data_IF_743539999453
#
_entry.id   IF_743539999453
#
_cell.length_a   1.000
_cell.length_b   1.000
_cell.length_c   1.000
_cell.angle_alpha   90.00
_cell.angle_beta   90.00
_cell.angle_gamma   90.00
#
_symmetry.space_group_name_H-M   'P 1'
#
loop_
_entity.id
_entity.type
_entity.pdbx_description
1 polymer ?
#
# COMPACT_ATOMS: atom_id res chain seq x y z
N UNK A 1 10.67 6.08 27.28
CA UNK A 1 11.73 5.56 26.16
C UNK A 1 12.31 4.30 26.00
N UNK A 2 13.11 3.68 26.66
CA UNK A 2 13.89 2.61 27.21
C UNK A 2 12.58 1.40 27.33
N UNK A 3 11.60 1.34 27.69
CA UNK A 3 10.22 0.40 27.90
C UNK A 3 9.51 0.34 26.79
N UNK A 4 9.23 1.21 25.94
CA UNK A 4 8.61 1.28 24.51
C UNK A 4 9.20 0.79 23.40
N UNK A 5 10.36 1.34 23.43
CA UNK A 5 11.74 0.06 22.56
C UNK A 5 11.93 -1.34 22.95
N UNK A 6 11.54 -1.27 23.89
CA UNK A 6 11.76 -2.81 24.07
C UNK A 6 10.78 -3.68 24.25
N UNK A 7 9.31 -2.86 24.68
CA UNK A 7 8.15 -4.20 23.77
C UNK A 7 7.97 -3.76 22.99
N UNK A 8 8.52 -3.23 21.94
CA UNK A 8 8.46 -3.26 20.16
C UNK A 8 9.70 -4.26 19.69
N UNK A 9 10.73 -4.44 19.97
CA UNK A 9 11.40 -5.44 20.10
C UNK A 9 10.94 -6.80 19.95
N UNK A 10 10.53 -7.11 21.13
CA UNK A 10 9.86 -8.00 21.73
C UNK A 10 8.82 -8.19 20.92
N UNK A 11 7.88 -7.54 20.59
CA UNK A 11 6.76 -7.56 19.56
C UNK A 11 6.90 -7.91 17.78
N UNK A 12 8.37 -7.64 17.55
CA UNK A 12 8.29 -8.25 16.40
C UNK A 12 8.38 -9.50 16.27
N UNK A 13 8.34 -9.88 16.79
CA UNK A 13 8.28 -11.52 16.67
C UNK A 13 6.97 -12.32 16.37
N UNK A 14 5.83 -11.07 16.88
CA UNK A 14 4.69 -11.48 17.08
C UNK A 14 3.14 -10.89 16.39
N UNK A 15 4.23 -9.64 15.43
CA UNK A 15 3.67 -9.18 14.41
C UNK A 15 3.49 -9.63 13.05
N UNK A 16 2.46 -9.64 11.88
CA UNK A 16 2.70 -10.19 11.19
C UNK A 16 3.57 -9.42 10.07
N UNK A 17 4.22 -10.72 9.67
CA UNK A 17 5.35 -10.04 8.95
C UNK A 17 5.35 -9.30 7.39
N UNK A 18 4.49 -9.78 6.83
CA UNK A 18 3.36 -9.45 5.96
C UNK A 18 2.30 -8.26 6.08
N UNK A 19 1.70 -7.24 6.16
CA UNK A 19 0.47 -6.45 5.63
C UNK A 19 -0.26 -7.01 4.86
N UNK A 20 0.18 -6.90 3.96
CA UNK A 20 -0.34 -6.23 2.14
C UNK A 20 0.72 -7.31 1.40
N UNK A 21 -0.23 -8.67 0.72
CA UNK A 21 0.35 -9.14 -0.63
C UNK A 21 -0.59 -9.25 -1.93
N UNK A 22 0.26 -9.28 -2.42
CA UNK A 22 -0.32 -9.00 -3.92
C UNK A 22 0.37 -10.39 -4.70
N UNK A 23 -0.74 -11.23 -5.02
CA UNK A 23 -0.36 -12.27 -6.31
C UNK A 23 0.06 -12.12 -7.53
N UNK A 24 0.67 -11.63 -8.27
CA UNK A 24 0.93 -11.23 -9.81
C UNK A 24 0.85 -12.40 -10.61
N UNK A 25 0.14 -11.94 -11.65
CA UNK A 25 -0.14 -12.44 -12.83
C UNK A 25 0.21 -11.05 -14.20
N UNK A 26 1.13 -10.18 -13.93
CA UNK A 26 1.66 -9.26 -14.64
C UNK A 26 3.25 -8.83 -14.91
N UNK A 27 3.71 -8.39 -14.70
CA UNK A 27 5.34 -8.09 -14.75
C UNK A 27 5.92 -8.82 -14.25
N UNK A 28 5.83 -9.10 -12.86
CA UNK A 28 6.71 -10.04 -11.71
C UNK A 28 6.28 -11.42 -12.06
N UNK A 29 5.26 -11.38 -12.52
CA UNK A 29 5.03 -12.95 -13.48
C UNK A 29 5.50 -13.59 -14.42
N UNK A 30 5.67 -12.44 -15.43
CA UNK A 30 6.54 -12.43 -16.62
C UNK A 30 5.95 -13.59 -17.96
N UNK A 31 6.03 -13.56 -19.22
CA UNK A 31 5.60 -14.17 -20.40
C UNK A 31 5.24 -15.93 -20.20
N UNK A 32 4.05 -16.53 -19.87
CA UNK A 32 4.02 -18.27 -19.95
C UNK A 32 2.96 -18.26 -20.86
N UNK A 33 2.90 -19.28 -20.81
CA UNK A 33 1.76 -20.32 -21.72
C UNK A 33 0.31 -19.70 -21.00
N UNK A 34 -0.82 -19.72 -21.87
CA UNK A 34 -2.35 -19.39 -21.41
C UNK A 34 -2.84 -20.46 -20.52
N UNK A 35 -2.42 -22.51 -21.17
CA UNK A 35 -2.30 -23.13 -20.03
C UNK A 35 -1.80 -23.21 -18.56
N UNK A 36 -0.17 -22.48 -18.60
CA UNK A 36 0.51 -22.30 -17.34
C UNK A 36 -0.31 -21.38 -16.41
N UNK A 37 -0.71 -20.35 -16.99
CA UNK A 37 -1.31 -18.96 -16.65
C UNK A 37 -2.91 -19.73 -15.83
N UNK A 38 -3.57 -20.45 -17.11
CA UNK A 38 -5.00 -21.04 -15.76
C UNK A 38 -4.57 -21.85 -14.98
N UNK A 39 -3.22 -22.61 -15.19
CA UNK A 39 -2.91 -24.01 -13.97
C UNK A 39 -2.69 -22.91 -12.78
N UNK A 40 -1.64 -22.14 -12.72
CA UNK A 40 -1.18 -20.89 -11.61
C UNK A 40 -2.75 -20.12 -10.77
N UNK A 41 -3.92 -20.08 -12.13
CA UNK A 41 -4.75 -19.13 -11.59
C UNK A 41 -5.47 -20.02 -10.41
N UNK A 42 -5.86 -20.90 -10.68
CA UNK A 42 -5.94 -22.08 -9.93
C UNK A 42 -5.44 -22.38 -8.82
N UNK A 43 -4.44 -22.74 -8.84
CA UNK A 43 -2.80 -23.32 -7.96
C UNK A 43 -3.65 -22.30 -6.65
N UNK A 44 -2.98 -20.63 -7.27
CA UNK A 44 -2.77 -19.27 -6.53
C UNK A 44 -4.31 -19.36 -5.42
N UNK A 45 -5.51 -19.77 -6.03
CA UNK A 45 -7.06 -19.96 -5.41
C UNK A 45 -7.14 -20.38 -4.35
N UNK A 46 -6.49 -22.11 -5.05
CA UNK A 46 -6.32 -22.97 -3.82
C UNK A 46 -5.74 -22.74 -2.59
N UNK A 47 -4.39 -22.19 -2.85
CA UNK A 47 -3.24 -21.72 -1.35
C UNK A 47 -4.18 -20.88 -1.27
N UNK A 48 -4.79 -19.95 -1.40
CA UNK A 48 -4.98 -18.36 -0.87
C UNK A 48 -6.32 -18.83 -0.36
N UNK A 49 -7.38 -19.62 -0.28
CA UNK A 49 -8.23 -20.26 0.35
C UNK A 49 -7.79 -20.80 1.61
N UNK A 50 -6.68 -22.21 1.49
CA UNK A 50 -6.12 -22.72 2.20
C UNK A 50 -5.52 -22.15 3.48
N UNK A 51 -5.35 -20.78 3.46
CA UNK A 51 -3.83 -19.54 4.42
C UNK A 51 -5.03 -18.49 5.01
N UNK A 52 -6.19 -18.16 4.12
CA UNK A 52 -6.75 -16.96 4.66
C UNK A 52 -8.08 -16.61 5.86
N UNK A 53 -7.89 -18.21 6.68
CA UNK A 53 -8.18 -18.45 7.68
C UNK A 53 -7.23 -18.53 9.23
N UNK A 54 -6.12 -18.51 8.57
CA UNK A 54 -4.97 -18.62 9.45
C UNK A 54 -4.58 -17.39 10.51
N UNK A 55 -3.86 -17.08 11.16
CA UNK A 55 -3.12 -15.99 11.91
C UNK A 55 -2.15 -15.56 11.22
N UNK A 56 -1.21 -16.54 10.22
CA UNK A 56 -0.57 -15.90 9.68
C UNK A 56 -0.81 -15.27 8.11
N UNK A 57 -2.35 -15.12 7.47
CA UNK A 57 -2.99 -14.33 7.04
C UNK A 57 -2.34 -12.65 6.56
N UNK A 58 -2.01 -12.21 5.79
CA UNK A 58 -1.81 -10.83 5.89
C UNK A 58 -3.51 -10.48 6.23
N UNK A 59 -3.36 -8.94 6.47
CA UNK A 59 -4.52 -8.25 6.52
C UNK A 59 -5.27 -7.92 5.36
N UNK A 60 -4.87 -7.30 4.31
CA UNK A 60 -4.65 -7.18 3.00
C UNK A 60 -4.43 -8.28 1.95
N UNK A 61 -5.09 -9.15 1.19
CA UNK A 61 -4.87 -9.99 0.57
C UNK A 61 -5.21 -9.76 -1.27
N UNK A 62 -4.67 -10.04 -2.40
CA UNK A 62 -5.37 -9.49 -3.79
C UNK A 62 -4.50 -10.10 -4.40
N UNK A 63 -4.90 -10.13 -6.00
CA UNK A 63 -3.93 -9.89 -7.22
C UNK A 63 -3.98 -8.88 -8.29
N UNK A 64 -2.89 -9.19 -8.96
CA UNK A 64 -2.70 -8.06 -10.04
C UNK A 64 -3.27 -9.03 -11.04
N UNK A 65 -3.81 -8.53 -12.22
CA UNK A 65 -4.19 -8.89 -13.56
C UNK A 65 -3.47 -8.09 -14.17
N UNK A 66 -4.01 -8.77 -15.33
CA UNK A 66 -3.17 -7.79 -16.84
C UNK A 66 -4.13 -6.95 -17.07
N UNK A 67 -3.54 -5.72 -17.53
CA UNK A 67 -4.20 -4.32 -17.94
C UNK A 67 -5.15 -5.17 -18.74
N UNK A 68 -6.37 -4.08 -18.64
CA UNK A 68 -7.75 -4.23 -19.42
C UNK A 68 -7.52 -3.06 -20.74
N UNK A 69 -6.20 -3.68 -21.12
CA UNK A 69 -5.66 -2.86 -22.42
C UNK A 69 -6.60 -3.91 -24.19
N UNK A 70 -7.07 -3.38 -25.20
CA UNK A 70 -6.70 -4.08 -26.26
C UNK A 70 -6.75 -5.88 -26.76
N UNK A 71 -5.30 -5.80 -25.96
CA UNK A 71 -4.74 -6.97 -25.89
C UNK A 71 -4.24 -7.53 -25.18
N UNK A 72 -4.57 -6.85 -23.66
CA UNK A 72 -4.21 -7.88 -22.41
C UNK A 72 -6.35 -8.39 -21.68
N UNK A 73 -6.90 -7.80 -22.20
CA UNK A 73 -8.03 -7.60 -21.72
C UNK A 73 -8.80 -9.39 -21.55
N UNK A 74 -8.74 -9.80 -22.98
CA UNK A 74 -9.17 -11.78 -22.53
C UNK A 74 -8.53 -12.55 -21.78
N UNK A 75 -7.26 -12.03 -21.44
CA UNK A 75 -6.63 -12.73 -20.92
C UNK A 75 -6.79 -12.32 -19.26
N UNK A 76 -6.36 -11.42 -19.35
CA UNK A 76 -6.70 -10.71 -17.77
C UNK A 76 -8.32 -10.93 -17.04
N UNK A 77 -9.19 -11.17 -18.15
CA UNK A 77 -10.37 -11.37 -17.34
C UNK A 77 -10.73 -12.95 -17.55
N UNK A 78 -9.87 -13.80 -17.99
CA UNK A 78 -9.86 -15.60 -17.78
C UNK A 78 -9.12 -15.73 -16.59
N UNK A 79 -7.97 -15.29 -15.97
CA UNK A 79 -7.50 -15.32 -15.19
C UNK A 79 -8.13 -14.55 -14.12
N UNK A 80 -9.01 -14.04 -13.62
CA UNK A 80 -9.98 -13.09 -12.66
C UNK A 80 -10.40 -14.49 -12.65
N UNK A 81 -11.76 -14.61 -13.54
CA UNK A 81 -12.73 -16.10 -13.20
C UNK A 81 -11.95 -17.11 -13.34
N UNK A 82 -10.77 -17.72 -13.62
CA UNK A 82 -10.25 -18.80 -13.16
C UNK A 82 -9.90 -18.81 -11.56
N UNK A 83 -9.46 -17.76 -11.12
CA UNK A 83 -9.27 -17.55 -9.78
C UNK A 83 -10.21 -17.31 -8.66
N UNK A 84 -11.52 -16.74 -9.27
CA UNK A 84 -12.80 -16.19 -8.16
C UNK A 84 -13.02 -17.43 -8.09
N UNK A 85 -13.52 -18.17 -9.11
CA UNK A 85 -14.20 -19.52 -9.29
C UNK A 85 -12.96 -20.43 -8.06
N UNK A 86 -12.24 -20.67 -8.60
CA UNK A 86 -11.15 -21.95 -7.41
C UNK A 86 -10.63 -21.40 -6.28
N UNK A 87 -10.97 -19.91 -6.15
CA UNK A 87 -11.58 -18.97 -4.72
C UNK A 87 -12.69 -20.06 -4.37
N UNK A 88 -13.56 -19.76 -4.56
CA UNK A 88 -15.11 -19.99 -4.55
C UNK A 88 -15.35 -21.48 -4.36
N UNK A 89 -14.74 -21.97 -5.15
CA UNK A 89 -14.77 -23.45 -4.94
C UNK A 89 -13.97 -24.19 -3.73
N UNK A 90 -12.98 -23.96 -3.53
CA UNK A 90 -11.64 -23.93 -2.58
C UNK A 90 -12.90 -23.21 -0.93
N UNK A 91 -13.28 -22.68 -0.73
CA UNK A 91 -13.98 -22.08 0.49
C UNK A 91 -14.60 -23.12 1.40
N UNK A 92 -14.32 -23.70 2.39
CA UNK A 92 -15.42 -23.96 3.38
C UNK A 92 -15.06 -23.59 4.23
N UNK A 93 -15.89 -23.83 5.59
CA UNK A 93 -15.93 -23.15 6.82
C UNK A 93 -14.73 -22.59 7.64
N UNK A 94 -13.55 -23.20 7.18
CA UNK A 94 -12.09 -22.60 7.63
C UNK A 94 -11.72 -21.73 7.10
N UNK A 95 -12.24 -21.45 5.67
CA UNK A 95 -11.81 -20.17 4.56
C UNK A 95 -12.83 -19.23 5.01
N UNK A 96 -13.71 -18.92 5.70
CA UNK A 96 -14.49 -18.28 5.96
C UNK A 96 -13.79 -16.71 6.31
N UNK A 97 -12.90 -16.57 6.89
CA UNK A 97 -12.71 -15.42 7.21
C UNK A 97 -11.67 -14.89 6.18
N UNK A 98 -11.62 -14.75 4.95
CA UNK A 98 -11.32 -13.91 3.85
C UNK A 98 -12.71 -13.02 4.03
N UNK A 99 -13.10 -11.94 4.40
CA UNK A 99 -13.71 -10.41 4.46
C UNK A 99 -13.69 -9.86 3.16
N UNK A 100 -12.52 -9.80 2.36
CA UNK A 100 -12.54 -8.65 0.99
C UNK A 100 -11.29 -9.39 0.24
N UNK A 101 -11.33 -9.11 -0.64
CA UNK A 101 -10.13 -9.18 -2.04
C UNK A 101 -9.69 -8.11 -2.80
N UNK A 102 -8.63 -7.62 -2.76
CA UNK A 102 -7.80 -6.22 -3.48
C UNK A 102 -7.78 -7.34 -5.30
N UNK A 103 -8.50 -6.74 -6.02
CA UNK A 103 -7.79 -6.28 -7.42
C UNK A 103 -7.26 -5.15 -7.69
N UNK A 104 -6.26 -5.45 -8.68
CA UNK A 104 -4.79 -4.52 -8.15
C UNK A 104 -4.96 -4.03 -10.08
N UNK A 105 -5.50 -3.24 -10.69
CA UNK A 105 -5.34 -2.92 -12.01
C UNK A 105 -3.73 -2.20 -12.20
N UNK A 106 -3.10 -2.53 -13.17
CA UNK A 106 -2.09 -2.10 -13.80
C UNK A 106 -2.79 -1.46 -15.19
N UNK A 107 -1.40 -0.21 -15.06
CA UNK A 107 -1.76 0.63 -16.78
C UNK A 107 -2.96 1.25 -17.06
N UNK A 108 -3.63 1.39 -16.37
CA UNK A 108 -5.03 2.45 -16.33
C UNK A 108 -4.29 3.68 -16.84
N UNK A 109 -5.58 4.03 -18.14
CA UNK A 109 -5.16 5.33 -19.15
C UNK A 109 -6.29 5.42 -19.32
N UNK A 110 -7.80 5.07 -19.17
CA UNK A 110 -9.13 5.63 -18.90
C UNK A 110 -9.63 5.39 -17.87
N UNK A 111 -10.65 6.23 -17.54
CA UNK A 111 -11.92 5.70 -16.93
C UNK A 111 -13.02 4.60 -16.82
N UNK A 112 -13.18 4.70 -18.56
CA UNK A 112 -13.70 2.98 -18.78
C UNK A 112 -13.45 1.49 -17.91
N UNK A 113 -11.92 1.90 -18.28
CA UNK A 113 -11.31 0.51 -17.96
C UNK A 113 -11.33 0.13 -16.41
N UNK A 114 -11.69 1.06 -15.55
CA UNK A 114 -12.00 1.08 -14.23
C UNK A 114 -13.95 0.36 -13.95
N UNK A 115 -14.70 1.61 -14.99
CA UNK A 115 -15.71 1.10 -14.32
C UNK A 115 -16.31 -0.18 -15.04
N UNK A 116 -15.25 -0.66 -16.40
CA UNK A 116 -15.40 -1.64 -16.83
C UNK A 116 -15.60 -2.88 -15.76
N UNK A 117 -14.18 -2.85 -14.71
CA UNK A 117 -13.88 -3.83 -13.93
C UNK A 117 -14.69 -3.70 -12.60
N UNK A 118 -15.12 -2.39 -12.38
CA UNK A 118 -16.77 -2.48 -11.73
C UNK A 118 -17.72 -3.76 -11.91
N UNK A 119 -18.37 -3.35 -12.72
CA UNK A 119 -19.60 -3.84 -13.70
C UNK A 119 -18.89 -5.80 -13.28
N UNK A 120 -17.43 -6.49 -13.65
CA UNK A 120 -17.44 -7.62 -14.31
C UNK A 120 -16.99 -7.72 -12.44
N UNK A 121 -16.72 -6.91 -11.30
CA UNK A 121 -16.90 -7.40 -9.83
C UNK A 121 -17.86 -7.55 -9.73
N UNK A 122 -18.85 -6.30 -9.51
CA UNK A 122 -20.10 -6.71 -9.09
C UNK A 122 -21.40 -7.94 -9.75
N UNK A 123 -20.66 -8.62 -10.92
CA UNK A 123 -21.69 -9.84 -11.57
C UNK A 123 -20.77 -11.20 -10.87
N UNK A 124 -19.36 -10.95 -10.85
CA UNK A 124 -19.05 -12.13 -9.60
C UNK A 124 -19.26 -11.87 -8.00
N UNK A 125 -19.71 -10.35 -7.62
CA UNK A 125 -20.54 -10.83 -6.74
C UNK A 125 -22.02 -11.41 -6.27
N UNK A 126 -22.97 -11.20 -7.26
CA UNK A 126 -23.62 -12.13 -7.64
C UNK A 126 -23.55 -13.32 -7.56
N UNK A 127 -23.18 -13.97 -8.87
CA UNK A 127 -22.85 -14.87 -9.13
C UNK A 127 -22.21 -16.10 -8.23
N UNK A 128 -21.63 -15.69 -7.45
CA UNK A 128 -21.01 -16.05 -6.25
C UNK A 128 -21.78 -16.02 -4.56
N UNK A 129 -22.71 -15.37 -4.80
CA UNK A 129 -23.54 -15.01 -3.53
C UNK A 129 -22.16 -14.26 -2.21
N UNK A 130 -21.34 -13.06 -3.07
CA UNK A 130 -20.49 -12.80 -2.07
C UNK A 130 -21.33 -11.04 -1.39
N UNK A 131 -20.81 -11.08 -0.23
CA UNK A 131 -21.68 -9.38 -0.08
C UNK A 131 -20.81 -8.24 -1.24
N UNK A 132 -21.95 -7.37 -1.29
CA UNK A 132 -21.43 -5.92 -1.78
C UNK A 132 -20.27 -5.81 -1.66
N UNK A 133 -18.71 -5.21 -2.48
CA UNK A 133 -17.94 -4.65 -2.16
C UNK A 133 -17.02 -6.02 -1.46
N UNK A 134 -17.23 -7.26 -1.48
CA UNK A 134 -16.00 -7.74 -1.05
C UNK A 134 -14.48 -7.76 -2.21
N UNK A 135 -15.15 -7.43 -3.31
CA UNK A 135 -14.16 -7.00 -3.90
C UNK A 135 -13.94 -5.47 -4.05
N UNK A 136 -12.20 -5.17 -3.55
CA UNK A 136 -12.17 -3.51 -3.76
C UNK A 136 -10.35 -3.97 -4.99
N UNK A 137 -10.66 -2.31 -5.14
CA UNK A 137 -9.58 -2.01 -6.29
C UNK A 137 -8.61 -1.36 -6.12
N UNK A 138 -7.18 -1.88 -6.33
CA UNK A 138 -5.95 -1.37 -6.20
C UNK A 138 -5.92 -0.28 -7.60
N UNK A 139 -5.72 0.38 -7.97
CA UNK A 139 -5.18 1.09 -9.51
C UNK A 139 -3.56 1.55 -8.95
N UNK A 140 -2.85 0.97 -10.38
CA UNK A 140 -1.48 1.07 -10.60
C UNK A 140 -1.08 2.54 -11.76
N UNK A 141 -1.23 3.50 -11.18
CA UNK A 141 -0.69 4.66 -11.38
C UNK A 141 0.53 4.87 -11.95
N UNK A 142 1.01 4.65 -13.57
CA UNK A 142 2.02 4.42 -13.55
C UNK A 142 2.18 4.86 -15.55
N UNK A 143 1.24 5.85 -15.83
CA UNK A 143 0.70 5.98 -17.08
C UNK A 143 0.75 7.50 -17.44
N UNK A 144 1.62 8.28 -18.52
CA UNK A 144 1.57 9.61 -18.16
C UNK A 144 -0.05 10.49 -18.69
N UNK A 145 -1.28 9.68 -18.98
CA UNK A 145 -2.80 9.81 -19.53
C UNK A 145 -3.08 9.42 -18.17
N UNK A 146 -2.73 8.75 -16.67
CA UNK A 146 -2.99 9.19 -15.79
C UNK A 146 -3.31 10.23 -14.80
N UNK A 147 -2.29 11.06 -15.37
CA UNK A 147 -2.18 12.60 -15.02
C UNK A 147 -2.50 13.57 -16.17
N UNK A 148 -2.28 13.58 -16.98
CA UNK A 148 -2.91 14.69 -17.66
C UNK A 148 -3.77 14.27 -18.96
N UNK A 149 -5.18 14.32 -19.29
CA UNK A 149 -5.65 13.54 -20.56
C UNK A 149 -5.23 14.78 -21.68
N UNK A 150 -5.40 14.26 -22.67
CA UNK A 150 -5.39 15.11 -23.69
C UNK A 150 -6.03 16.03 -24.06
N UNK A 151 -7.36 16.39 -23.16
CA UNK A 151 -8.42 17.30 -23.07
C UNK A 151 -7.24 18.23 -22.63
N UNK A 152 -6.66 18.19 -21.72
CA UNK A 152 -6.13 18.84 -20.69
C UNK A 152 -6.76 18.65 -18.98
N UNK A 153 -7.97 17.68 -19.14
CA UNK A 153 -8.53 17.24 -17.37
C UNK A 153 -7.75 16.79 -16.80
N UNK A 154 -7.72 16.33 -15.97
CA UNK A 154 -6.77 15.47 -14.63
C UNK A 154 -7.57 13.90 -14.61
N UNK A 155 -7.67 13.20 -15.12
CA UNK A 155 -8.29 11.98 -15.63
C UNK A 155 -8.10 10.99 -14.19
N UNK A 156 -7.03 10.93 -13.34
CA UNK A 156 -7.10 10.54 -12.03
C UNK A 156 -8.37 10.72 -11.16
N UNK A 157 -9.34 11.60 -10.93
CA UNK A 157 -10.67 11.98 -10.21
C UNK A 157 -11.75 11.07 -10.64
N UNK A 158 -11.10 11.03 -12.16
CA UNK A 158 -12.44 10.38 -12.95
C UNK A 158 -12.17 8.97 -12.62
N UNK A 159 -11.33 8.60 -12.31
CA UNK A 159 -10.93 7.04 -12.34
C UNK A 159 -11.23 6.15 -11.13
N UNK A 160 -10.99 7.19 -9.94
CA UNK A 160 -12.05 7.47 -8.23
C UNK A 160 -12.91 7.56 -8.11
N UNK A 161 -13.88 8.18 -9.40
CA UNK A 161 -15.32 8.11 -9.17
C UNK A 161 -16.03 7.18 -9.84
N UNK A 162 -15.16 6.66 -11.23
CA UNK A 162 -15.54 5.41 -11.90
C UNK A 162 -15.33 4.18 -10.75
N UNK A 163 -14.65 4.05 -9.87
CA UNK A 163 -14.79 2.73 -8.69
C UNK A 163 -15.55 2.60 -8.25
N UNK A 164 -16.79 3.79 -8.57
CA UNK A 164 -17.86 3.51 -7.62
C UNK A 164 -17.52 3.33 -6.05
N UNK A 165 -16.87 3.61 -5.37
CA UNK A 165 -16.10 3.90 -4.38
C UNK A 165 -15.46 2.50 -3.49
N UNK A 166 -15.09 1.39 -4.50
CA UNK A 166 -14.26 0.42 -4.59
C UNK A 166 -12.54 0.20 -4.63
N UNK A 167 -12.24 1.32 -4.94
CA UNK A 167 -10.92 1.89 -4.88
C UNK A 167 -10.48 2.21 -3.67
N UNK A 168 -9.10 1.66 -3.05
CA UNK A 168 -9.11 1.53 -2.00
C UNK A 168 -7.47 2.12 -1.68
N UNK A 169 -7.00 1.91 -2.74
CA UNK A 169 -5.07 2.09 -2.87
C UNK A 169 -4.49 3.08 -4.59
N UNK A 170 -3.99 3.71 -4.47
CA UNK A 170 -3.13 4.16 -5.11
C UNK A 170 -1.91 3.65 -5.51
N UNK A 171 -1.31 2.73 -6.65
CA UNK A 171 0.21 2.32 -6.24
C UNK A 171 0.73 3.15 -7.48
N UNK A 172 2.01 3.37 -7.24
CA UNK A 172 3.13 4.25 -7.92
C UNK A 172 3.60 3.12 -8.87
N UNK A 173 3.68 3.22 -10.02
CA UNK A 173 4.56 2.51 -11.09
C UNK A 173 5.47 3.04 -11.53
N UNK A 174 6.88 2.89 -11.13
CA UNK A 174 8.01 3.94 -11.06
C UNK A 174 8.34 3.68 -12.57
N UNK A 175 8.64 2.71 -13.24
CA UNK A 175 9.61 2.20 -14.37
C UNK A 175 8.55 2.64 -15.44
N UNK A 176 6.94 2.18 -15.78
CA UNK A 176 6.52 2.03 -16.49
C UNK A 176 6.48 3.48 -17.09
N UNK A 177 5.77 4.56 -15.89
CA UNK A 177 6.48 5.91 -15.82
C UNK A 177 7.20 6.69 -16.36
N UNK A 178 8.58 6.47 -15.87
CA UNK A 178 9.68 7.06 -16.38
C UNK A 178 10.16 6.57 -17.53
N UNK A 179 9.78 5.34 -18.18
CA UNK A 179 10.10 5.17 -19.59
C UNK A 179 9.19 5.79 -20.68
N UNK A 180 8.14 6.35 -20.32
CA UNK A 180 7.03 6.69 -20.91
C UNK A 180 7.50 7.74 -21.27
N UNK A 181 8.09 8.61 -20.29
CA UNK A 181 8.71 9.95 -20.32
C UNK A 181 9.66 9.95 -21.07
N UNK A 182 10.57 8.87 -21.94
CA UNK A 182 11.20 8.51 -22.74
C UNK A 182 12.86 8.64 -21.64
N UNK A 183 12.44 8.28 -20.16
CA UNK A 183 14.14 8.15 -19.08
C UNK A 183 14.82 7.14 -19.27
N UNK A 184 16.10 7.12 -19.52
CA UNK A 184 16.77 6.21 -19.84
C UNK A 184 17.40 5.07 -18.82
N UNK A 185 16.87 3.95 -18.90
CA UNK A 185 17.50 3.16 -17.61
C UNK A 185 18.02 3.28 -16.60
N UNK A 186 19.16 4.20 -17.18
CA UNK A 186 20.03 4.04 -15.61
C UNK A 186 19.59 6.03 -15.08
N UNK A 187 18.60 5.99 -15.49
CA UNK A 187 17.44 7.32 -14.57
C UNK A 187 16.38 6.84 -14.24
N UNK A 188 15.95 5.77 -14.44
CA UNK A 188 14.53 4.98 -13.68
C UNK A 188 14.96 4.20 -12.52
N UNK A 189 14.92 5.30 -11.76
CA UNK A 189 14.67 5.08 -9.93
C UNK A 189 13.87 6.16 -9.25
N UNK A 190 13.42 5.54 -8.30
CA UNK A 190 12.38 5.56 -7.70
C UNK A 190 13.00 7.12 -6.45
N UNK A 191 13.81 7.81 -7.08
CA UNK A 191 14.38 8.86 -5.81
C UNK A 191 14.81 10.09 -7.56
N UNK A 192 14.23 9.77 -8.64
CA UNK A 192 13.97 10.52 -10.27
C UNK A 192 12.98 11.42 -9.75
N UNK A 193 13.47 12.84 -9.84
CA UNK A 193 12.52 14.52 -10.21
C UNK A 193 11.08 13.73 -10.46
N UNK A 194 10.98 12.87 -11.48
CA UNK A 194 9.54 12.75 -12.29
C UNK A 194 8.99 12.12 -11.42
N UNK A 195 9.21 11.33 -10.56
CA UNK A 195 8.61 10.46 -9.50
C UNK A 195 8.25 10.79 -8.31
N UNK A 196 8.69 12.29 -7.70
CA UNK A 196 8.21 12.96 -6.66
C UNK A 196 7.33 13.80 -7.53
N UNK A 197 7.13 14.50 -8.69
CA UNK A 197 5.93 15.16 -8.99
C UNK A 197 4.72 14.10 -9.03
N UNK A 198 4.77 12.80 -9.62
CA UNK A 198 4.07 11.47 -9.59
C UNK A 198 3.60 11.45 -8.37
N UNK A 199 4.45 11.61 -7.30
CA UNK A 199 4.20 10.80 -5.96
C UNK A 199 3.16 12.30 -5.34
N UNK A 200 3.55 13.24 -5.49
CA UNK A 200 2.52 14.40 -4.92
C UNK A 200 1.56 14.31 -6.04
N UNK A 201 1.11 14.13 -6.73
CA UNK A 201 -0.33 14.46 -7.79
C UNK A 201 -1.16 13.34 -7.25
N UNK A 202 -0.25 12.21 -6.70
CA UNK A 202 -1.45 11.07 -6.74
C UNK A 202 -1.81 11.75 -4.86
N UNK A 203 -1.26 12.20 -4.09
CA UNK A 203 -1.41 12.28 -2.74
C UNK A 203 -2.94 13.43 -3.35
N UNK A 204 -2.58 14.29 -4.29
CA UNK A 204 -3.80 15.19 -3.72
C UNK A 204 -5.24 14.69 -4.38
N UNK A 205 -4.94 13.62 -5.88
CA UNK A 205 -5.91 12.83 -6.68
C UNK A 205 -6.83 12.07 -4.64
N UNK A 206 -5.91 11.29 -4.03
CA UNK A 206 -6.31 10.29 -2.79
C UNK A 206 -7.04 11.39 -2.07
N UNK A 207 -6.37 12.58 -1.78
CA UNK A 207 -7.24 13.57 -0.74
C UNK A 207 -8.38 13.70 -1.69
N UNK A 208 -8.68 13.75 -2.55
CA UNK A 208 -10.68 14.18 -3.17
C UNK A 208 -11.49 13.01 -2.32
N UNK A 209 -11.32 11.85 -2.48
CA UNK A 209 -12.03 10.45 -1.71
C UNK A 209 -11.88 9.93 -0.44
N UNK A 210 -12.32 9.62 0.51
CA UNK A 210 -11.85 9.10 1.99
C UNK A 210 -11.67 8.06 1.67
N UNK A 211 -11.37 7.19 2.55
CA UNK A 211 -9.86 6.35 2.60
C UNK A 211 -9.53 5.41 1.61
N UNK A 212 -9.19 6.90 0.73
CA UNK A 212 -7.76 6.53 -0.76
C UNK A 212 -6.40 5.90 0.37
N UNK A 213 -5.82 4.89 -0.09
CA UNK A 213 -4.12 5.48 0.46
C UNK A 213 -3.41 5.13 -0.82
N UNK A 214 -2.13 5.68 -0.28
CA UNK A 214 -1.09 6.18 -1.64
C UNK A 214 0.05 4.60 -0.97
N UNK A 215 0.39 3.99 -2.08
CA UNK A 215 1.68 2.99 -2.16
C UNK A 215 2.90 3.74 -2.65
N UNK A 216 4.29 3.41 -2.68
CA UNK A 216 5.15 3.82 -2.92
C UNK A 216 5.35 2.98 -3.99
N UNK A 217 6.55 3.61 -5.34
CA UNK A 217 6.66 2.39 -5.90
C UNK A 217 7.93 1.29 -5.67
N UNK A 218 8.20 0.44 -6.57
CA UNK A 218 9.85 -0.10 -5.93
C UNK A 218 10.52 0.31 -6.28
N UNK A 219 11.68 -0.53 -5.65
CA UNK A 219 13.18 0.15 -5.11
C UNK A 219 13.85 -1.51 -5.42
N UNK A 220 14.33 -1.21 -7.06
CA UNK A 220 14.50 -2.60 -8.05
C UNK A 220 16.20 -2.92 -7.67
N UNK A 221 16.90 -2.08 -6.74
CA UNK A 221 18.31 -2.42 -6.01
C UNK A 221 17.94 -3.23 -5.00
N UNK A 222 17.95 -4.74 -5.22
CA UNK A 222 17.86 -5.92 -4.18
C UNK A 222 19.27 -5.92 -3.63
N UNK A 223 18.95 -6.26 -2.32
CA UNK A 223 19.87 -6.31 -1.16
C UNK A 223 19.63 -7.79 -0.80
N UNK A 224 20.51 -8.22 -1.95
CA UNK A 224 20.61 -9.87 -1.69
C UNK A 224 21.68 -10.44 -1.25
N UNK A 225 21.69 -11.43 0.01
CA UNK A 225 23.03 -11.87 0.81
C UNK A 225 23.57 -12.61 -0.28
N UNK A 226 25.19 -12.41 -0.59
CA UNK A 226 25.73 -12.64 -1.77
C UNK A 226 26.03 -14.12 -1.33
N UNK A 227 26.41 -14.66 -2.30
CA UNK A 227 26.99 -16.08 -2.21
C UNK A 227 28.45 -16.41 -1.98
N UNK A 228 29.20 -15.48 -1.79
CA UNK A 228 30.69 -15.40 -2.04
C UNK A 228 30.58 -14.79 -0.76
N UNK A 229 31.85 -14.80 -0.42
CA UNK A 229 32.30 -13.66 1.14
C UNK A 229 33.39 -12.91 0.69
N UNK A 230 32.90 -12.27 -0.60
CA UNK A 230 34.28 -10.77 -0.93
C UNK A 230 33.92 -9.83 -0.42
N UNK A 231 34.83 -9.38 -0.39
CA UNK A 231 35.03 -7.11 0.42
C UNK A 231 34.13 -7.17 -0.28
N UNK A 232 34.06 -7.12 -1.81
CA UNK A 232 32.91 -6.24 -3.05
C UNK A 232 31.71 -6.72 -2.69
N UNK A 233 31.48 -8.00 -2.41
CA UNK A 233 29.97 -8.25 -2.64
C UNK A 233 29.41 -7.93 -1.44
N UNK A 234 30.32 -7.93 0.06
CA UNK A 234 29.54 -7.19 0.87
C UNK A 234 29.56 -6.16 0.93
N UNK A 235 30.44 -4.98 0.11
CA UNK A 235 30.16 -3.35 -0.38
C UNK A 235 28.93 -3.73 -0.96
N UNK A 236 28.80 -3.99 -2.31
CA UNK A 236 27.21 -4.23 -3.04
C UNK A 236 26.35 -4.56 -2.42
N UNK A 237 26.00 -5.39 -1.26
CA UNK A 237 25.30 -5.55 -0.36
C UNK A 237 24.75 -4.43 0.73
N UNK A 238 26.00 -4.08 1.53
CA UNK A 238 25.76 -2.71 2.39
C UNK A 238 25.20 -1.76 1.60
N UNK A 239 25.40 -1.26 0.63
CA UNK A 239 25.10 -0.56 -0.44
C UNK A 239 23.63 -0.63 -0.55
N UNK A 240 22.82 -1.78 -1.23
CA UNK A 240 21.60 -1.89 -1.48
C UNK A 240 20.99 -1.79 -0.54
N UNK A 241 21.84 -2.26 0.83
CA UNK A 241 20.81 -1.96 2.11
C UNK A 241 20.82 -0.76 2.58
N UNK A 242 21.89 -0.08 2.84
CA UNK A 242 21.50 1.50 2.92
C UNK A 242 20.39 2.26 1.79
N UNK A 243 20.97 2.16 0.82
CA UNK A 243 19.64 2.57 -0.22
C UNK A 243 18.34 2.59 -0.02
N UNK A 244 17.79 1.01 0.02
CA UNK A 244 17.05 0.70 0.33
C UNK A 244 16.32 1.62 1.53
N UNK A 245 16.70 1.48 2.65
CA UNK A 245 16.66 2.17 4.07
C UNK A 245 16.72 3.38 3.70
N UNK A 246 17.15 4.19 2.89
CA UNK A 246 17.20 5.86 2.70
C UNK A 246 16.25 5.42 1.46
N UNK A 247 15.23 5.77 1.16
CA UNK A 247 14.13 5.69 -0.13
C UNK A 247 12.92 5.11 0.82
N UNK A 248 13.15 4.15 1.62
CA UNK A 248 11.93 4.14 2.50
C UNK A 248 11.66 5.25 3.55
N UNK A 249 12.73 5.64 3.87
CA UNK A 249 12.79 6.93 4.96
C UNK A 249 12.36 8.11 4.71
N UNK A 250 12.60 8.17 3.39
CA UNK A 250 12.16 9.50 2.29
C UNK A 250 10.46 8.96 1.98
N UNK A 251 10.04 7.84 1.28
CA UNK A 251 9.30 7.72 1.46
C UNK A 251 7.83 7.81 3.01
N UNK A 252 7.83 7.34 3.79
CA UNK A 252 7.68 7.71 4.70
C UNK A 252 7.88 9.33 5.52
N UNK A 253 8.66 10.27 5.12
CA UNK A 253 8.75 11.56 5.39
C UNK A 253 8.09 12.03 4.60
N UNK A 254 7.44 11.38 3.39
CA UNK A 254 6.33 12.14 2.36
C UNK A 254 5.08 11.63 2.78
N UNK A 255 4.78 10.69 3.16
CA UNK A 255 3.41 10.89 3.74
C UNK A 255 3.10 9.50 3.25
N UNK A 256 4.37 8.49 2.29
CA UNK A 256 4.41 7.64 2.05
C UNK A 256 4.32 5.93 2.62
N UNK A 257 3.30 5.43 3.30
CA UNK A 257 3.49 4.68 4.73
C UNK A 257 3.44 2.92 3.91
N UNK A 258 3.42 3.06 2.88
CA UNK A 258 3.25 1.82 2.46
C UNK A 258 4.19 1.81 1.02
N UNK A 259 4.55 0.88 0.27
CA UNK A 259 5.35 0.82 -0.68
C UNK A 259 5.59 -0.93 -1.24
N UNK A 260 5.59 -0.76 -2.56
CA UNK A 260 5.97 -2.65 -3.29
C UNK A 260 7.09 -3.03 -2.73
N UNK A 261 7.34 -4.15 -2.44
CA UNK A 261 8.59 -4.84 -1.99
C UNK A 261 8.92 -5.54 -3.05
N UNK A 262 9.55 -5.57 -4.22
CA UNK A 262 9.67 -6.62 -4.97
C UNK A 262 10.26 -8.23 -4.42
N UNK A 263 11.10 -8.29 -3.90
CA UNK A 263 11.60 -9.94 -2.93
C UNK A 263 11.50 -9.24 -1.54
N UNK A 264 11.31 -10.46 -0.79
CA UNK A 264 11.52 -10.89 0.88
C UNK A 264 12.60 -10.39 1.77
N UNK A 265 13.86 -10.00 0.99
CA UNK A 265 15.25 -9.57 1.70
C UNK A 265 14.87 -7.98 1.76
N UNK A 266 13.74 -7.63 1.22
CA UNK A 266 13.18 -6.08 1.58
C UNK A 266 12.43 -5.75 2.70
N UNK A 267 11.79 -6.80 3.11
CA UNK A 267 11.27 -6.68 4.47
C UNK A 267 11.56 -6.80 5.32
N UNK A 268 13.03 -6.85 6.16
CA UNK A 268 13.50 -6.28 7.41
C UNK A 268 13.60 -5.42 7.47
N UNK A 269 14.15 -4.50 6.26
CA UNK A 269 14.44 -3.24 5.78
C UNK A 269 13.32 -2.17 6.35
N UNK A 270 11.95 -2.62 5.52
CA UNK A 270 11.02 -2.12 5.42
C UNK A 270 11.09 -2.10 6.78
N UNK A 271 10.89 -2.86 7.98
CA UNK A 271 10.45 -2.78 9.11
C UNK A 271 11.27 -2.02 10.55
N UNK A 272 12.38 -1.91 9.76
CA UNK A 272 13.23 -1.31 10.26
C UNK A 272 13.22 0.56 10.18
N UNK A 273 12.81 0.67 8.71
CA UNK A 273 12.67 2.00 8.64
C UNK A 273 11.36 2.65 9.52
N UNK A 274 10.41 1.42 9.17
CA UNK A 274 9.05 2.12 9.58
C UNK A 274 9.45 2.27 11.18
N UNK A 275 9.53 1.43 12.22
CA UNK A 275 10.01 1.29 13.48
C UNK A 275 10.93 2.56 13.85
N UNK A 276 12.08 2.66 12.94
CA UNK A 276 13.01 3.64 13.41
C UNK A 276 11.97 5.15 13.33
N UNK A 277 11.23 5.58 11.73
CA UNK A 277 10.40 6.36 11.92
C UNK A 277 9.62 6.38 12.75
N UNK A 278 9.04 5.64 13.40
CA UNK A 278 7.73 6.04 14.62
C UNK A 278 8.75 6.40 16.22
N UNK A 279 9.77 5.84 16.07
CA UNK A 279 10.46 5.87 17.53
C UNK A 279 11.54 7.44 17.54
N UNK A 280 11.73 7.50 16.08
CA UNK A 280 11.91 9.06 15.80
C UNK A 280 11.14 10.27 16.65
N UNK A 281 10.21 10.23 16.16
CA UNK A 281 9.19 11.13 15.85
C UNK A 281 8.12 11.16 17.39
N UNK A 282 8.15 9.93 17.61
CA UNK A 282 7.38 9.62 19.22
C UNK A 282 6.89 10.59 20.27
N UNK A 283 7.88 10.81 20.63
CA UNK A 283 8.18 11.51 21.95
C UNK A 283 7.94 13.19 21.39
N UNK A 284 8.25 13.54 20.67
CA UNK A 284 7.45 14.95 20.00
C UNK A 284 6.39 14.94 19.71
N UNK A 285 5.69 13.83 19.07
CA UNK A 285 4.04 13.34 18.64
C UNK A 285 3.44 13.93 19.77
N UNK A 286 3.75 12.94 21.06
CA UNK A 286 3.01 12.79 22.06
C UNK A 286 3.04 14.29 22.78
N UNK A 287 4.02 14.98 23.24
CA UNK A 287 4.39 16.10 23.50
C UNK A 287 3.73 17.12 23.14
N UNK A 288 3.36 17.24 21.23
CA UNK A 288 2.89 18.03 20.71
C UNK A 288 1.46 18.14 20.89
N UNK A 289 0.61 16.96 20.67
CA UNK A 289 -0.63 16.25 21.35
C UNK A 289 -1.06 16.96 22.42
N UNK A 290 -0.18 16.24 23.40
CA UNK A 290 -0.55 16.79 25.21
C UNK A 290 -0.88 18.37 24.74
N UNK A 291 0.19 18.99 24.60
CA UNK A 291 0.24 20.29 24.70
C UNK A 291 -0.88 21.41 23.78
N UNK A 292 -1.36 20.27 22.94
CA UNK A 292 -2.99 21.04 22.11
C UNK A 292 -4.18 20.62 22.98
N UNK A 293 -4.42 19.24 23.55
CA UNK A 293 -5.32 19.02 24.72
C UNK A 293 -5.59 20.00 25.76
N UNK A 294 -4.16 19.76 26.24
CA UNK A 294 -4.20 21.02 27.36
C UNK A 294 -4.39 22.44 27.21
N UNK A 295 -4.54 22.79 26.00
CA UNK A 295 -4.33 24.33 25.64
C UNK A 295 -6.04 24.40 25.03
N UNK A 296 -6.45 23.44 24.46
CA UNK A 296 -8.31 23.47 23.74
C UNK A 296 -8.77 22.82 25.56
N UNK A 297 -8.36 23.00 25.92
CA UNK A 297 -9.51 22.94 27.44
C UNK A 297 -8.98 24.06 28.33
N UNK A 298 -8.27 25.05 27.95
CA UNK A 298 -7.55 26.59 28.34
C UNK A 298 -8.08 27.64 27.66
N UNK A 299 -8.91 27.05 26.40
CA UNK A 299 -9.16 28.11 25.28
C UNK A 299 -10.22 29.21 25.80
N UNK A 300 -10.70 28.48 26.80
CA UNK A 300 -11.68 29.90 27.51
C UNK A 300 -10.96 31.09 28.18
N UNK A 301 -9.87 31.06 28.04
CA UNK A 301 -8.69 32.37 28.84
C UNK A 301 -7.76 32.45 28.16
N UNK A 302 -7.31 32.50 26.68
CA UNK A 302 -6.14 34.11 26.67
C UNK A 302 -5.24 33.65 25.38
N UNK A 303 -5.53 34.29 23.96
CA UNK A 303 -4.76 34.11 23.22
C UNK A 303 -3.41 33.91 23.15
N UNK A 304 -3.06 32.74 22.54
CA UNK A 304 -1.94 32.08 22.36
C UNK A 304 -1.70 31.42 21.08
N UNK A 305 -0.43 31.21 20.30
CA UNK A 305 0.00 30.46 19.06
C UNK A 305 -1.14 29.28 19.09
N UNK A 306 -1.64 28.89 18.50
CA UNK A 306 -2.48 27.86 18.07
C UNK A 306 -1.82 26.93 16.91
N UNK A 307 -1.64 25.70 17.37
CA UNK A 307 -1.53 24.84 16.85
C UNK A 307 -2.61 24.54 15.86
N UNK A 308 -2.47 24.84 14.81
CA UNK A 308 -3.77 24.70 13.77
C UNK A 308 -4.39 23.61 13.79
N UNK A 309 -5.38 23.19 13.49
CA UNK A 309 -6.52 22.11 13.31
C UNK A 309 -5.58 20.86 12.29
N UNK A 310 -4.87 22.01 11.32
CA UNK A 310 -4.10 20.91 9.97
C UNK A 310 -2.60 20.10 10.46
N UNK A 311 -2.58 20.59 11.53
CA UNK A 311 -1.16 20.08 12.73
C UNK A 311 -1.65 19.24 13.30
N UNK A 312 -2.79 19.39 13.81
CA UNK A 312 -3.41 17.90 14.64
C UNK A 312 -3.84 16.89 14.05
N UNK A 313 -4.22 17.11 12.66
CA UNK A 313 -4.59 16.36 11.91
C UNK A 313 -3.57 15.25 11.35
N UNK A 314 -2.46 15.76 11.04
CA UNK A 314 -0.94 15.32 10.98
C UNK A 314 -0.60 14.57 12.07
N UNK A 315 -0.61 14.96 13.41
CA UNK A 315 -0.53 14.06 14.37
C UNK A 315 -1.17 13.15 14.43
N UNK A 316 -2.67 13.02 14.79
CA UNK A 316 -3.75 12.06 14.17
C UNK A 316 -2.87 11.34 13.68
N UNK A 317 -2.78 11.09 11.91
CA UNK A 317 -2.34 10.46 11.10
C UNK A 317 -1.05 9.80 11.47
N UNK A 318 0.03 10.46 12.20
CA UNK A 318 0.80 9.75 12.12
C UNK A 318 0.56 8.50 13.48
N UNK A 319 0.13 9.00 14.39
CA UNK A 319 -0.48 7.51 15.36
C UNK A 319 -1.25 6.38 15.05
N UNK A 320 -2.32 6.89 13.96
CA UNK A 320 -3.11 5.68 12.89
C UNK A 320 -1.93 5.06 12.53
N UNK A 321 -0.58 5.15 12.13
CA UNK A 321 0.49 4.58 11.27
C UNK A 321 1.00 4.28 11.57
N UNK A 322 1.38 4.40 13.33
CA UNK A 322 2.35 3.88 13.89
C UNK A 322 1.49 3.13 14.66
N UNK A 323 0.28 2.63 15.12
CA UNK A 323 -0.47 1.72 15.39
C UNK A 323 -0.99 0.51 14.56
N UNK A 324 -1.26 1.09 13.17
CA UNK A 324 -1.61 0.36 12.11
C UNK A 324 -0.57 -0.92 11.67
N UNK A 325 0.70 0.02 11.51
CA UNK A 325 1.92 -0.73 11.34
C UNK A 325 2.24 -1.88 12.41
N UNK A 326 1.78 -1.83 13.61
CA UNK A 326 1.98 -2.49 14.59
C UNK A 326 3.34 -2.00 15.28
N UNK A 327 3.80 -0.57 14.71
CA UNK A 327 4.74 -0.32 15.71
C UNK A 327 4.65 -0.04 17.02
N UNK A 328 3.53 0.51 17.07
CA UNK A 328 3.10 1.01 18.52
C UNK A 328 1.68 0.32 18.65
N UNK A 329 1.75 -0.78 20.41
CA UNK A 329 0.22 -0.65 20.69
C UNK A 329 -0.68 0.46 21.32
N UNK A 330 -2.11 0.22 20.84
CA UNK A 330 -2.79 1.57 21.28
C UNK A 330 -2.52 1.54 22.73
N UNK A 331 -2.68 0.64 23.54
CA UNK A 331 -2.16 0.29 24.98
C UNK A 331 -1.60 0.68 25.30
N UNK A 332 -0.13 1.29 24.64
CA UNK A 332 1.30 2.21 25.01
C UNK A 332 0.87 3.82 24.31
N UNK A 333 0.08 4.23 23.49
CA UNK A 333 -0.48 4.73 23.05
C UNK A 333 -1.03 5.76 24.03
N UNK A 334 -2.33 4.84 24.88
CA UNK A 334 -3.31 5.31 25.76
C UNK A 334 -2.19 5.48 27.91
N UNK A 335 -1.21 4.51 27.24
CA UNK A 335 -0.41 4.78 28.58
C UNK A 335 0.79 5.84 28.48
N UNK A 336 0.91 6.49 27.30
CA UNK A 336 1.43 7.68 27.42
C UNK A 336 0.98 9.12 27.30
N UNK A 337 -0.31 8.48 27.73
CA UNK A 337 -1.29 9.81 27.89
C UNK A 337 -2.34 10.52 27.14
N UNK A 338 -1.77 9.83 25.76
CA UNK A 338 -2.72 10.58 24.42
C UNK A 338 -4.11 9.08 23.92
N UNK A 339 -4.94 9.91 24.00
CA UNK A 339 -6.65 9.41 23.55
C UNK A 339 -6.83 10.01 21.86
N UNK A 340 -5.73 8.93 21.14
CA UNK A 340 -6.67 9.41 19.83
C UNK A 340 -7.86 9.78 19.25
N UNK A 341 -8.92 8.85 20.03
CA UNK A 341 -10.67 8.67 19.33
C UNK A 341 -11.00 9.97 19.88
N UNK A 342 -10.46 10.48 21.36
CA UNK A 342 -11.07 11.71 22.23
C UNK A 342 -10.73 13.01 21.13
N UNK A 343 -9.49 12.78 21.37
CA UNK A 343 -8.68 14.46 20.81
C UNK A 343 -9.60 14.19 18.82
N UNK A 344 -10.03 13.19 18.37
CA UNK A 344 -10.29 13.43 16.67
C UNK A 344 -12.23 13.78 17.04
N UNK A 345 -12.91 13.19 18.09
CA UNK A 345 -13.90 13.95 18.21
C UNK A 345 -14.02 14.98 18.74
N UNK A 346 -13.00 15.45 19.15
CA UNK A 346 -13.20 17.04 19.77
C UNK A 346 -12.55 18.04 18.60
N UNK A 347 -12.07 17.80 17.58
CA UNK A 347 -11.73 18.50 16.27
C UNK A 347 -12.76 18.54 14.95
#
# INVERSE_FOLDING_TARGET
MLALSTSCVARAGTTKFLEDYRIDFEDGYGVRSDDEEDSHAISAAKTLAAVAGSHLAPKNIGIRIKPLSTAGMRRALKTLALFVDGLHKARNAQTSGLKHLIITLPKVTNAEQVATLVEILDAYEKEHHLGHGFFSIELIVETPSAFLGRDGTIPMASFLHSSAGRCRSLHFGVYDFTSSLGIGSAGQSIDHLACDFARIWMQIAASLAPNITVSDGIISRLPLVPKENTQDAREQFGSAWRYNYQQMMRSLANGYYQGWDLHPCQLPIRHIANTVFVLRELDGAVSRLKTFVARASQASHVGGVFDDRASVLGLLNFFDRAVSSGVLHPDELLASGVNVAEVRSSI
#
